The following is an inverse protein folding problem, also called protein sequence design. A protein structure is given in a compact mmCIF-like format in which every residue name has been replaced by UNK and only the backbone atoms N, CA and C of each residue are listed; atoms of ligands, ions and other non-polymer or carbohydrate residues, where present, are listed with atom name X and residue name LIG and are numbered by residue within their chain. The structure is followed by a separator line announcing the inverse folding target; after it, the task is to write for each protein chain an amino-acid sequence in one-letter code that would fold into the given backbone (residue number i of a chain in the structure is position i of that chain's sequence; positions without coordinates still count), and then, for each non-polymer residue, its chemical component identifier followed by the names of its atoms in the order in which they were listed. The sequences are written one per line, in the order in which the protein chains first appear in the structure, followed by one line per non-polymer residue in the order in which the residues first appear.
data_IF_846129255771
#
_entry.id   IF_846129255771
#
_cell.length_a   1.000
_cell.length_b   1.000
_cell.length_c   1.000
_cell.angle_alpha   90.00
_cell.angle_beta   90.00
_cell.angle_gamma   90.00
#
_symmetry.space_group_name_H-M   'P 1'
#
loop_
_entity.id
_entity.type
_entity.pdbx_description
1 polymer ?
#
# COMPACT_ATOMS: atom_id res chain seq x y z
N UNK A 1 19.60 21.27 -8.86
CA UNK A 1 18.54 21.43 -8.38
C UNK A 1 17.29 20.60 -9.13
N UNK A 2 16.90 19.57 -8.57
CA UNK A 2 16.29 19.01 -9.28
C UNK A 2 14.62 19.16 -8.58
N UNK A 3 14.01 20.42 -9.45
CA UNK A 3 12.12 20.68 -8.57
C UNK A 3 11.84 19.22 -8.77
N UNK A 4 11.21 18.59 -7.33
CA UNK A 4 10.40 17.74 -7.36
C UNK A 4 9.38 17.99 -7.70
N UNK A 5 8.63 18.15 -8.78
CA UNK A 5 7.09 18.20 -8.30
C UNK A 5 6.23 17.54 -7.75
N UNK A 6 5.28 18.27 -7.38
CA UNK A 6 4.76 17.07 -5.92
C UNK A 6 3.80 16.52 -6.85
N UNK A 7 3.90 15.07 -6.12
CA UNK A 7 3.32 14.08 -6.86
C UNK A 7 1.80 14.04 -6.20
N UNK A 8 1.37 13.95 -7.32
CA UNK A 8 0.04 14.38 -7.28
C UNK A 8 -0.99 13.06 -5.97
N UNK A 9 -1.80 13.87 -5.27
CA UNK A 9 -2.34 12.94 -4.12
C UNK A 9 -3.34 11.69 -5.02
N UNK A 10 -2.85 10.34 -4.20
CA UNK A 10 -3.73 9.02 -5.65
C UNK A 10 -4.90 9.21 -4.62
N UNK A 11 -5.76 8.75 -5.74
CA UNK A 11 -7.21 8.46 -5.82
C UNK A 11 -7.65 7.38 -5.82
N UNK A 12 -8.99 6.84 -5.28
CA UNK A 12 -9.11 5.93 -5.58
C UNK A 12 -9.12 4.77 -7.27
N UNK A 13 -9.85 5.67 -8.46
CA UNK A 13 -9.94 5.52 -9.54
C UNK A 13 -8.45 4.84 -10.19
N UNK A 14 -7.56 5.41 -9.66
CA UNK A 14 -6.01 5.12 -9.70
C UNK A 14 -5.96 3.85 -9.42
N UNK A 15 -6.28 3.36 -8.67
CA UNK A 15 -6.00 1.82 -7.67
C UNK A 15 -6.75 0.99 -8.44
N UNK A 16 -5.86 0.15 -9.38
CA UNK A 16 -6.38 -1.21 -10.00
C UNK A 16 -6.36 -2.51 -8.89
N UNK A 17 -6.98 -3.16 -8.48
CA UNK A 17 -7.39 -4.58 -8.05
C UNK A 17 -7.15 -5.34 -8.57
N UNK A 18 -6.27 -6.70 -8.73
CA UNK A 18 -5.68 -7.77 -9.25
C UNK A 18 -5.78 -9.03 -8.24
N UNK A 19 -5.42 -10.34 -8.90
CA UNK A 19 -5.31 -11.20 -8.24
C UNK A 19 -3.88 -12.43 -8.38
N UNK A 20 -2.88 -12.43 -7.54
CA UNK A 20 -2.08 -13.41 -8.21
C UNK A 20 -2.32 -14.79 -8.48
N UNK A 21 -1.83 -16.02 -8.46
CA UNK A 21 -1.84 -17.18 -9.12
C UNK A 21 -2.33 -17.79 -8.04
N UNK A 22 -2.67 -17.30 -6.68
CA UNK A 22 -3.00 -17.81 -5.20
C UNK A 22 -4.60 -17.46 -4.98
N UNK A 23 -5.05 -16.27 -5.63
CA UNK A 23 -6.25 -15.79 -5.57
C UNK A 23 -6.00 -14.76 -4.65
N UNK A 24 -5.21 -14.05 -3.89
CA UNK A 24 -4.64 -13.26 -2.97
C UNK A 24 -4.74 -11.61 -3.76
N UNK A 25 -5.79 -10.81 -3.37
CA UNK A 25 -5.52 -8.94 -4.00
C UNK A 25 -4.28 -8.56 -3.68
N UNK A 26 -3.94 -7.93 -4.83
CA UNK A 26 -2.91 -7.38 -5.19
C UNK A 26 -2.99 -6.30 -6.10
N UNK A 27 -2.45 -4.97 -5.23
CA UNK A 27 -3.14 -3.49 -5.50
C UNK A 27 -1.77 -3.05 -6.42
N UNK A 28 -2.43 -2.95 -7.80
CA UNK A 28 -1.75 -2.13 -8.68
C UNK A 28 -1.46 -0.82 -8.73
N UNK A 29 -0.87 0.07 -8.90
CA UNK A 29 -0.64 1.26 -8.75
C UNK A 29 0.05 2.13 -10.12
N UNK A 30 0.31 3.11 -10.34
CA UNK A 30 1.03 4.31 -11.15
C UNK A 30 2.28 4.27 -10.87
N UNK A 31 3.53 3.88 -11.89
CA UNK A 31 4.73 3.70 -10.93
C UNK A 31 5.25 4.64 -10.47
N UNK A 32 4.66 6.07 -10.79
CA UNK A 32 5.18 6.98 -9.98
C UNK A 32 4.95 7.05 -8.44
N UNK A 33 3.67 6.78 -7.97
CA UNK A 33 2.81 6.75 -6.76
C UNK A 33 3.91 5.05 -6.09
N UNK A 34 3.75 4.38 -7.03
CA UNK A 34 4.15 3.01 -6.27
C UNK A 34 5.61 3.25 -6.09
N UNK A 35 6.64 4.06 -6.63
CA UNK A 35 7.78 4.28 -6.17
C UNK A 35 8.29 5.19 -5.27
N UNK A 36 6.82 6.09 -5.21
CA UNK A 36 7.46 6.89 -3.84
C UNK A 36 6.83 6.23 -2.36
N UNK A 37 5.65 5.36 -2.39
CA UNK A 37 5.01 4.31 -1.20
C UNK A 37 6.58 3.48 -1.18
N UNK A 38 7.43 3.08 -2.57
CA UNK A 38 8.19 1.99 -1.90
C UNK A 38 9.63 2.72 -1.27
N UNK A 39 9.75 4.00 -1.91
CA UNK A 39 10.99 4.72 -0.93
C UNK A 39 10.46 5.28 0.46
N UNK A 40 9.13 5.25 0.49
CA UNK A 40 8.48 5.57 1.69
C UNK A 40 9.23 4.09 3.06
N UNK A 41 8.16 3.21 2.16
CA UNK A 41 8.44 2.07 3.10
C UNK A 41 10.16 1.64 3.13
N UNK A 42 10.89 2.11 2.35
CA UNK A 42 12.79 1.45 2.83
C UNK A 42 13.42 2.33 3.38
N UNK A 43 12.69 3.53 3.41
CA UNK A 43 13.96 4.51 4.50
C UNK A 43 13.06 4.01 5.56
N UNK A 44 14.18 4.49 6.97
CA UNK A 44 14.41 3.95 8.04
C UNK A 44 13.34 3.47 8.88
N UNK A 45 13.43 2.52 8.74
CA UNK A 45 13.09 1.21 9.50
C UNK A 45 13.52 0.92 10.75
N UNK A 46 13.10 2.09 11.74
CA UNK A 46 13.82 2.07 13.18
C UNK A 46 12.37 2.62 13.91
N UNK A 47 11.59 2.16 13.94
CA UNK A 47 10.43 2.72 14.86
C UNK A 47 10.24 0.96 15.82
N UNK A 48 10.75 0.53 16.68
CA UNK A 48 9.97 -0.54 17.56
C UNK A 48 8.61 0.43 18.05
N UNK A 49 7.61 0.87 17.00
CA UNK A 49 6.88 1.69 17.24
C UNK A 49 5.46 0.88 17.75
N UNK A 50 4.98 0.35 17.52
CA UNK A 50 3.53 -0.19 17.90
C UNK A 50 3.48 -2.28 18.29
N UNK A 51 3.29 -2.90 19.05
CA UNK A 51 3.54 -4.13 19.39
C UNK A 51 4.82 -4.49 19.11
N UNK A 52 5.87 -4.00 19.14
CA UNK A 52 7.42 -4.54 19.04
C UNK A 52 8.09 -4.65 17.82
N UNK A 53 6.95 -4.40 16.97
CA UNK A 53 7.56 -5.01 15.37
C UNK A 53 7.97 -3.65 14.51
N UNK A 54 8.60 -3.78 13.60
CA UNK A 54 9.61 -3.19 12.89
C UNK A 54 8.47 -2.34 11.82
N UNK A 55 8.47 -1.34 12.42
CA UNK A 55 7.66 0.00 11.70
C UNK A 55 8.19 0.90 11.59
N UNK A 56 7.46 1.44 10.41
CA UNK A 56 7.61 2.90 9.55
C UNK A 56 6.52 3.87 10.04
N UNK A 57 6.20 4.54 11.06
CA UNK A 57 4.78 5.35 11.01
C UNK A 57 4.88 6.98 10.47
N UNK A 58 3.32 7.33 9.67
CA UNK A 58 3.35 8.10 9.03
C UNK A 58 2.39 8.92 9.97
N UNK A 59 2.23 10.49 10.47
CA UNK A 59 1.56 11.25 10.51
C UNK A 59 -0.04 10.94 9.77
N UNK A 60 -1.07 11.61 10.27
CA UNK A 60 -2.75 11.59 9.63
C UNK A 60 -2.59 12.41 8.40
N UNK A 61 -2.06 13.52 8.69
CA UNK A 61 -2.58 14.36 7.67
C UNK A 61 -1.17 14.07 6.48
N UNK A 62 0.13 13.12 6.30
CA UNK A 62 0.89 13.02 4.97
C UNK A 62 0.27 12.14 4.28
N UNK A 63 1.62 12.39 2.75
CA UNK A 63 0.59 11.96 1.89
C UNK A 63 0.55 10.26 1.81
N UNK A 64 1.46 9.51 2.56
CA UNK A 64 1.32 8.31 2.57
C UNK A 64 -0.07 7.82 2.93
N UNK A 65 -0.12 8.43 4.54
CA UNK A 65 -1.71 8.27 5.17
C UNK A 65 -2.48 8.11 3.75
N UNK A 66 -2.33 9.74 3.53
CA UNK A 66 -3.89 9.82 2.10
C UNK A 66 -3.80 8.62 1.26
N UNK A 67 -2.38 8.15 1.01
CA UNK A 67 -2.44 7.17 -0.16
C UNK A 67 -2.66 5.42 0.25
N UNK A 68 -2.65 5.54 1.31
CA UNK A 68 -3.10 4.40 2.32
C UNK A 68 -4.92 4.16 2.26
N UNK A 69 -5.12 4.90 2.61
CA UNK A 69 -6.68 5.48 2.94
C UNK A 69 -7.09 5.42 1.26
N UNK A 70 -6.89 5.87 0.38
CA UNK A 70 -7.49 5.41 -0.76
C UNK A 70 -6.93 4.47 -1.11
N UNK A 71 -5.85 3.14 -1.44
CA UNK A 71 -5.95 2.20 -1.36
C UNK A 71 -6.77 1.04 -0.15
N UNK A 72 -7.41 1.63 0.56
CA UNK A 72 -7.75 0.83 1.57
C UNK A 72 -9.52 0.72 1.37
N UNK A 73 -9.74 2.00 0.43
CA UNK A 73 -11.29 2.43 0.12
C UNK A 73 -11.44 1.69 -1.25
N UNK A 74 -10.13 1.43 -1.78
CA UNK A 74 -10.48 0.65 -3.49
C UNK A 74 -10.66 -0.53 -3.26
N UNK A 75 -9.57 -1.37 -2.24
CA UNK A 75 -9.73 -2.64 -1.65
C UNK A 75 -11.52 -3.39 -1.49
N UNK A 76 -12.02 -2.32 -0.17
CA UNK A 76 -13.17 -2.31 0.18
C UNK A 76 -14.77 -2.35 -1.10
N UNK A 77 -13.73 -1.62 -1.94
CA UNK A 77 -14.70 -1.29 -3.36
C UNK A 77 -14.73 -3.05 -3.76
N UNK A 78 -13.68 -3.32 -4.44
CA UNK A 78 -13.44 -4.40 -5.20
C UNK A 78 -13.62 -5.88 -4.85
N UNK A 79 -13.54 -5.80 -3.72
CA UNK A 79 -12.98 -7.30 -2.76
C UNK A 79 -14.28 -7.39 -1.54
N UNK A 80 -15.20 -7.09 -1.87
CA UNK A 80 -16.55 -6.82 -0.37
C UNK A 80 -16.31 -8.37 0.86
N UNK A 81 -15.65 -9.62 0.20
CA UNK A 81 -15.21 -10.51 0.78
C UNK A 81 -14.37 -10.13 1.75
N UNK A 82 -13.04 -9.53 1.31
CA UNK A 82 -12.57 -8.97 2.55
C UNK A 82 -12.90 -8.15 3.55
N UNK A 83 -14.31 -7.93 3.77
CA UNK A 83 -14.58 -7.34 4.37
C UNK A 83 -14.85 -7.74 6.02
N UNK A 84 -14.62 -9.32 6.30
CA UNK A 84 -14.52 -9.67 7.21
C UNK A 84 -12.89 -10.04 8.04
N UNK A 85 -12.18 -9.99 7.13
CA UNK A 85 -10.52 -9.59 8.20
C UNK A 85 -10.08 -8.08 8.60
N UNK A 86 -8.91 -7.82 8.11
CA UNK A 86 -8.18 -6.35 8.83
C UNK A 86 -8.46 -5.42 7.87
N UNK A 87 -8.91 -5.46 6.51
CA UNK A 87 -9.80 -4.28 6.06
C UNK A 87 -10.92 -3.84 6.34
N UNK A 88 -11.87 -5.35 6.84
CA UNK A 88 -13.50 -5.17 7.03
C UNK A 88 -13.15 -3.77 8.48
N UNK A 89 -12.39 -4.28 9.15
CA UNK A 89 -12.27 -2.89 10.56
C UNK A 89 -11.89 -1.74 10.19
N UNK A 90 -11.85 -1.14 8.72
CA UNK A 90 -11.08 0.16 8.61
C UNK A 90 -12.33 0.83 8.81
N UNK A 91 -13.52 0.50 8.05
CA UNK A 91 -14.64 1.29 7.76
C UNK A 91 -15.46 1.33 9.28
N UNK A 92 -15.43 0.70 9.81
CA UNK A 92 -16.50 -0.26 11.24
C UNK A 92 -15.47 1.30 12.50
N UNK A 93 -13.94 0.90 12.81
CA UNK A 93 -13.04 1.28 13.70
C UNK A 93 -12.44 2.46 13.46
N UNK A 94 -12.03 2.84 12.14
CA UNK A 94 -11.15 3.48 11.42
C UNK A 94 -9.55 2.79 11.98
N UNK A 95 -9.54 1.34 11.58
CA UNK A 95 -8.40 0.80 12.14
C UNK A 95 -8.38 -0.63 11.15
N UNK A 96 -7.31 -0.73 10.09
CA UNK A 96 -7.09 -2.12 9.31
C UNK A 96 -5.60 -2.23 9.44
N UNK A 97 -5.41 -3.89 8.35
CA UNK A 97 -4.26 -3.91 7.84
C UNK A 97 -4.54 -4.81 6.38
N UNK A 98 -3.22 -4.33 5.59
CA UNK A 98 -3.66 -5.27 4.05
C UNK A 98 -2.05 -5.90 4.16
N UNK A 99 -2.55 -7.11 3.90
CA UNK A 99 -0.78 -7.87 3.84
C UNK A 99 -0.33 -8.49 2.35
N UNK A 100 -1.44 -8.15 1.51
CA UNK A 100 -1.60 -8.12 -0.05
C UNK A 100 0.16 -7.19 -0.74
N UNK A 101 -0.17 -7.86 -1.91
CA UNK A 101 1.45 -7.08 -2.49
C UNK A 101 0.62 -5.52 -2.80
N UNK A 102 1.79 -5.13 -3.10
CA UNK A 102 1.60 -3.43 -3.72
C UNK A 102 2.53 -3.02 -4.49
N UNK A 103 2.21 -2.81 -6.01
CA UNK A 103 3.38 -2.96 -6.78
C UNK A 103 2.94 -1.70 -8.24
N UNK A 104 3.79 -1.40 -8.47
CA UNK A 104 3.55 -0.56 -9.95
C UNK A 104 3.01 -1.63 -11.07
N UNK A 105 2.66 -0.24 -11.62
CA UNK A 105 1.65 -1.12 -13.35
C UNK A 105 3.13 -1.79 -14.16
N UNK A 106 4.17 -1.37 -14.31
CA UNK A 106 5.74 -1.83 -15.13
C UNK A 106 5.97 -3.31 -14.24
N UNK A 107 5.69 -3.26 -12.98
CA UNK A 107 5.90 -4.38 -12.08
C UNK A 107 5.27 -5.27 -12.38
N UNK A 108 4.01 -5.08 -12.60
CA UNK A 108 2.73 -6.20 -12.64
C UNK A 108 2.74 -7.24 -14.06
N UNK A 109 2.40 -8.76 -14.26
CA UNK A 109 2.03 -9.00 -15.30
C UNK A 109 0.46 -9.30 -14.94
N UNK A 110 -0.74 -9.24 -15.93
CA UNK A 110 -2.07 -9.81 -15.25
C UNK A 110 -2.00 -10.71 -15.65
N UNK A 111 -1.32 -11.26 -17.13
CA UNK A 111 -1.76 -12.40 -17.77
C UNK A 111 -1.09 -13.50 -16.94
N UNK A 112 0.20 -13.84 -16.35
CA UNK A 112 0.68 -14.60 -15.29
C UNK A 112 0.05 -14.61 -14.34
N UNK A 113 -0.22 -13.27 -14.03
CA UNK A 113 -0.60 -13.20 -12.25
C UNK A 113 0.35 -13.28 -10.98
N UNK A 114 1.57 -12.28 -11.62
CA UNK A 114 2.73 -12.71 -10.82
C UNK A 114 3.58 -11.36 -11.46
N UNK A 115 4.82 -11.19 -10.75
CA UNK A 115 5.84 -10.37 -11.12
C UNK A 115 6.41 -10.38 -12.37
N UNK A 116 7.20 -9.29 -13.17
CA UNK A 116 7.50 -9.51 -14.69
C UNK A 116 9.20 -9.74 -14.18
N UNK A 117 9.42 -8.98 -13.68
CA UNK A 117 11.33 -9.02 -13.39
C UNK A 117 11.35 -8.31 -11.79
N UNK A 118 11.51 -9.16 -10.96
CA UNK A 118 11.71 -8.66 -9.32
C UNK A 118 12.82 -7.85 -9.07
N UNK A 119 14.39 -8.44 -9.77
CA UNK A 119 15.07 -7.48 -9.74
C UNK A 119 15.08 -5.76 -10.39
N UNK A 120 14.66 -6.07 -11.97
CA UNK A 120 14.24 -4.75 -12.15
C UNK A 120 13.36 -3.78 -11.67
N UNK A 121 12.30 -4.56 -10.83
CA UNK A 121 11.15 -3.72 -10.48
C UNK A 121 11.18 -3.36 -8.92
N UNK A 122 12.28 -3.97 -8.40
CA UNK A 122 12.57 -3.98 -7.07
C UNK A 122 11.76 -2.21 -6.36
N UNK A 123 12.02 -1.54 -7.09
CA UNK A 123 11.84 0.03 -6.43
C UNK A 123 10.48 0.48 -6.44
N UNK A 124 9.56 -0.29 -7.65
CA UNK A 124 8.27 -0.19 -7.24
C UNK A 124 7.21 -1.17 -6.57
N UNK A 125 7.93 -1.90 -5.46
CA UNK A 125 7.17 -2.55 -4.61
C UNK A 125 7.23 -2.11 -3.37
N UNK A 126 6.44 -2.24 -2.87
CA UNK A 126 5.59 -1.56 -1.05
C UNK A 126 5.96 -2.92 -0.56
N UNK A 127 7.22 -2.67 0.20
CA UNK A 127 8.03 -4.09 0.98
C UNK A 127 7.61 -4.52 2.32
N UNK A 128 6.04 -3.84 2.60
CA UNK A 128 5.69 -3.94 3.73
C UNK A 128 3.94 -3.92 4.01
N UNK A 129 3.54 -4.65 4.93
CA UNK A 129 2.11 -4.65 4.91
C UNK A 129 1.82 -3.28 5.00
N UNK A 130 0.93 -2.83 4.79
CA UNK A 130 -0.13 -1.21 4.84
C UNK A 130 -1.27 -1.66 6.26
N UNK A 131 -0.85 -0.38 6.91
CA UNK A 131 -1.76 -0.38 8.30
C UNK A 131 -1.79 0.94 8.46
N UNK A 132 -3.71 0.86 8.92
CA UNK A 132 -4.35 1.95 9.56
C UNK A 132 -4.84 2.13 11.24
N UNK A 133 -4.74 2.95 11.87
CA UNK A 133 -4.75 3.36 13.44
C UNK A 133 -6.03 3.92 13.49
N UNK A 134 -6.55 3.75 14.50
CA UNK A 134 -7.91 4.40 14.89
C UNK A 134 -8.29 6.08 15.50
N UNK A 135 -6.34 6.46 15.28
CA UNK A 135 -6.23 8.12 15.13
C UNK A 135 -5.98 8.55 13.86
N UNK A 136 -5.99 7.69 12.78
CA UNK A 136 -6.22 8.39 11.72
C UNK A 136 -4.80 8.07 10.98
N UNK A 137 -3.59 7.42 11.47
CA UNK A 137 -2.16 7.52 11.22
C UNK A 137 -2.20 6.00 10.18
N UNK A 138 -0.98 5.97 9.61
CA UNK A 138 -0.65 4.75 8.60
C UNK A 138 0.65 4.41 9.36
N UNK A 139 1.34 2.97 9.32
CA UNK A 139 2.36 2.56 9.16
C UNK A 139 2.35 1.44 8.02
N UNK A 140 4.03 1.34 7.55
CA UNK A 140 4.57 0.07 7.03
C UNK A 140 5.28 -0.38 8.13
N UNK A 141 4.67 -1.96 8.05
CA UNK A 141 5.39 -3.04 8.81
C UNK A 141 4.91 -4.52 8.76
N UNK A 142 5.36 -5.59 9.83
CA UNK A 142 5.06 -6.30 9.83
C UNK A 142 3.87 -6.92 11.38
#
# INVERSE_FOLDING_TARGET
MTSTTPVADLTMDQVTISRDRYDRAVVVLPDAIAERLAVSSHTDVKGYGYNHFESRPFDADTWETRAVHAIFDALLQACPEERQWGLGQYRRYGTGYFYGWVVGESGWDTEARNWKDPEATKHLHVNYGLHIHHDGRSHFGS
#
